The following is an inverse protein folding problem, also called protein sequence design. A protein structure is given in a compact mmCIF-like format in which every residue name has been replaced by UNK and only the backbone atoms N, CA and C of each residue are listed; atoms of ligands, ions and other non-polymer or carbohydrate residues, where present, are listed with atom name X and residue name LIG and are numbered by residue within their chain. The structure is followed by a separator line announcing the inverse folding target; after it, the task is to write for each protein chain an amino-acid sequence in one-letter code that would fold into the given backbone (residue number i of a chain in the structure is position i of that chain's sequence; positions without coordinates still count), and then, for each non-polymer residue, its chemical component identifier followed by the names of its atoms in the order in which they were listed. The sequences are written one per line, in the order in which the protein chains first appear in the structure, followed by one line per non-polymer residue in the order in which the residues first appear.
data_IF_293922162055
#
_entry.id   IF_293922162055
#
_cell.length_a   1.000
_cell.length_b   1.000
_cell.length_c   1.000
_cell.angle_alpha   90.00
_cell.angle_beta   90.00
_cell.angle_gamma   90.00
#
_symmetry.space_group_name_H-M   'P 1'
#
loop_
_entity.id
_entity.type
_entity.pdbx_description
1 polymer ?
#
# COMPACT_ATOMS: atom_id res chain seq x y z
N UNK A 1 -4.15 -45.75 -28.60
CA UNK A 1 -4.54 -44.47 -29.88
C UNK A 1 -5.08 -43.76 -28.97
N UNK A 2 -4.74 -42.32 -28.42
CA UNK A 2 -5.34 -41.40 -27.62
C UNK A 2 -5.04 -39.82 -28.37
N UNK A 3 -5.61 -39.50 -29.23
CA UNK A 3 -5.60 -38.25 -29.98
C UNK A 3 -5.64 -37.29 -28.93
N UNK A 4 -4.02 -36.25 -29.36
CA UNK A 4 -3.98 -35.51 -28.57
C UNK A 4 -4.89 -34.15 -29.54
N UNK A 5 -5.89 -33.03 -28.57
CA UNK A 5 -6.20 -32.40 -29.05
C UNK A 5 -5.56 -30.85 -28.50
N UNK A 6 -4.81 -30.40 -30.29
CA UNK A 6 -4.38 -29.16 -29.96
C UNK A 6 -4.99 -28.07 -29.66
N UNK A 7 -5.33 -27.10 -28.92
CA UNK A 7 -6.12 -26.27 -28.63
C UNK A 7 -5.12 -24.84 -29.20
N UNK A 8 -5.69 -23.81 -29.42
CA UNK A 8 -5.01 -22.81 -30.60
C UNK A 8 -4.98 -21.67 -29.81
N UNK A 9 -4.06 -20.84 -29.29
CA UNK A 9 -3.10 -20.17 -28.62
C UNK A 9 -4.00 -18.84 -29.22
N UNK A 10 -4.94 -17.89 -28.66
CA UNK A 10 -5.30 -16.68 -29.29
C UNK A 10 -4.26 -15.65 -29.37
N UNK A 11 -3.83 -15.77 -30.19
CA UNK A 11 -3.08 -14.05 -29.98
C UNK A 11 -3.89 -13.24 -30.33
N UNK A 12 -4.24 -12.29 -29.53
CA UNK A 12 -4.57 -10.78 -29.39
C UNK A 12 -3.89 -9.88 -29.63
N UNK A 13 -3.63 -9.70 -31.36
CA UNK A 13 -3.26 -8.20 -31.63
C UNK A 13 -3.94 -6.96 -31.28
N UNK A 14 -2.88 -6.32 -30.13
CA UNK A 14 -3.56 -5.10 -29.76
C UNK A 14 -2.92 -4.16 -30.37
N UNK A 15 -3.84 -3.67 -31.63
CA UNK A 15 -3.82 -2.29 -32.53
C UNK A 15 -4.13 -0.80 -31.73
N UNK A 16 -2.31 -0.79 -31.71
CA UNK A 16 -2.26 0.80 -31.16
C UNK A 16 -2.63 2.22 -32.38
N UNK A 17 -3.73 2.10 -32.12
CA UNK A 17 -4.58 3.17 -32.91
C UNK A 17 -3.79 4.75 -32.87
N UNK A 18 -2.74 5.22 -33.90
CA UNK A 18 -2.11 6.34 -33.95
C UNK A 18 -3.11 7.45 -34.32
N UNK A 19 -3.74 8.15 -33.31
CA UNK A 19 -4.46 9.58 -33.84
C UNK A 19 -3.63 10.37 -34.56
N UNK A 20 -3.28 10.45 -35.55
CA UNK A 20 -2.91 11.80 -36.59
C UNK A 20 -3.69 12.61 -36.35
N UNK A 21 -3.09 13.96 -35.55
CA UNK A 21 -4.17 15.21 -34.87
C UNK A 21 -3.58 16.37 -36.17
N UNK A 22 -4.08 15.77 -37.02
CA UNK A 22 -4.10 16.72 -38.32
C UNK A 22 -4.39 17.88 -37.99
N UNK A 23 -3.42 19.23 -37.26
CA UNK A 23 -3.57 20.38 -37.11
C UNK A 23 -3.29 21.34 -39.03
N UNK A 24 -5.00 21.60 -38.87
CA UNK A 24 -4.84 22.23 -40.57
C UNK A 24 -5.13 23.66 -39.89
N UNK A 25 -3.79 24.06 -39.78
CA UNK A 25 -3.49 25.69 -39.95
C UNK A 25 -4.34 26.37 -41.09
N UNK A 26 -5.57 26.49 -40.39
CA UNK A 26 -6.24 27.86 -41.28
C UNK A 26 -5.84 28.96 -41.07
N UNK A 27 -5.10 30.06 -41.35
CA UNK A 27 -4.74 30.87 -41.24
C UNK A 27 -6.11 32.01 -41.27
N UNK A 28 -6.46 31.92 -40.27
CA UNK A 28 -7.72 33.01 -39.92
C UNK A 28 -7.04 34.05 -40.08
N UNK A 29 -7.42 35.21 -41.13
CA UNK A 29 -6.72 36.79 -40.56
C UNK A 29 -7.68 37.37 -39.49
N UNK A 30 -7.71 36.74 -37.85
CA UNK A 30 -8.09 37.67 -36.77
C UNK A 30 -7.55 38.90 -36.90
N UNK A 31 -8.68 40.02 -37.22
CA UNK A 31 -8.09 41.46 -37.00
C UNK A 31 -8.26 41.20 -35.69
N UNK A 32 -7.02 41.67 -34.97
CA UNK A 32 -6.77 41.84 -33.82
C UNK A 32 -7.47 43.09 -33.48
N UNK A 33 -8.79 43.57 -33.15
CA UNK A 33 -9.53 44.11 -32.31
C UNK A 33 -8.63 44.46 -31.02
N UNK A 34 -7.16 45.29 -31.32
CA UNK A 34 -6.43 45.70 -30.31
C UNK A 34 -7.53 46.33 -28.95
N UNK A 35 -7.92 45.69 -28.49
CA UNK A 35 -8.89 46.43 -27.10
C UNK A 35 -7.63 47.25 -26.30
N UNK A 36 -7.81 48.41 -26.57
CA UNK A 36 -6.72 48.69 -25.41
C UNK A 36 -7.14 49.05 -24.13
N UNK A 37 -6.77 48.08 -23.22
CA UNK A 37 -6.97 47.93 -22.05
C UNK A 37 -6.61 49.20 -21.05
N UNK A 38 -7.45 49.52 -20.48
CA UNK A 38 -6.84 50.71 -19.88
C UNK A 38 -5.79 50.58 -18.95
N UNK A 39 -4.88 51.35 -18.52
CA UNK A 39 -3.42 51.43 -18.59
C UNK A 39 -3.96 51.28 -17.06
N UNK A 40 -3.78 50.03 -16.50
CA UNK A 40 -3.46 49.95 -15.55
C UNK A 40 -2.44 50.46 -14.63
N UNK A 41 -3.25 51.37 -13.34
CA UNK A 41 -2.18 52.31 -12.32
C UNK A 41 -0.89 51.10 -11.67
N UNK A 42 0.02 52.00 -11.62
CA UNK A 42 1.37 50.89 -11.21
C UNK A 42 0.66 50.68 -9.67
N UNK A 43 -0.22 51.13 -8.56
CA UNK A 43 -0.48 50.59 -7.66
C UNK A 43 -1.63 49.18 -7.67
N UNK A 44 -2.37 49.07 -8.73
CA UNK A 44 -3.37 48.10 -9.36
C UNK A 44 -2.15 46.81 -9.88
N UNK A 45 -0.93 46.81 -10.61
CA UNK A 45 -0.38 46.12 -10.88
C UNK A 45 0.11 45.25 -9.77
N UNK A 46 0.77 46.28 -8.66
CA UNK A 46 1.69 46.17 -7.34
C UNK A 46 0.19 45.06 -6.46
N UNK A 47 -0.72 45.32 -6.61
CA UNK A 47 -2.09 44.47 -5.70
C UNK A 47 -1.78 43.32 -6.66
N UNK A 48 -1.96 43.26 -7.76
CA UNK A 48 -2.28 41.87 -8.40
C UNK A 48 -0.91 41.08 -8.70
N UNK A 49 -0.23 41.64 -8.63
CA UNK A 49 1.60 40.70 -7.81
C UNK A 49 1.48 40.08 -6.70
N UNK A 50 0.93 41.20 -5.49
CA UNK A 50 1.00 40.73 -4.12
C UNK A 50 -0.58 39.76 -4.29
N UNK A 51 -1.26 39.57 -5.03
CA UNK A 51 -2.66 38.65 -5.15
C UNK A 51 -1.65 37.30 -5.54
N UNK A 52 -0.62 37.33 -6.67
CA UNK A 52 -0.78 35.99 -7.40
C UNK A 52 0.35 35.36 -6.67
N UNK A 53 1.26 35.92 -5.94
CA UNK A 53 2.14 35.34 -4.85
C UNK A 53 1.25 35.11 -3.92
N UNK A 54 0.74 35.77 -3.54
CA UNK A 54 -0.44 34.82 -2.56
C UNK A 54 -1.12 33.12 -2.78
N UNK A 55 -1.50 33.58 -3.61
CA UNK A 55 -2.45 32.63 -4.28
C UNK A 55 -1.41 31.67 -4.90
N UNK A 56 0.06 31.43 -5.07
CA UNK A 56 0.83 30.80 -5.83
C UNK A 56 1.38 30.10 -4.57
N UNK A 57 1.73 30.58 -3.58
CA UNK A 57 2.29 30.07 -1.66
C UNK A 57 0.51 29.14 -1.22
N UNK A 58 -0.39 29.96 -1.43
CA UNK A 58 -1.27 28.58 -1.13
C UNK A 58 -1.57 27.46 -1.32
N UNK A 59 -1.00 27.84 -3.08
CA UNK A 59 -1.36 26.15 -4.34
C UNK A 59 -0.30 25.23 -3.67
N UNK A 60 0.95 26.02 -2.89
CA UNK A 60 2.26 25.54 -3.30
C UNK A 60 2.04 24.87 -1.58
N UNK A 61 1.61 25.56 -0.26
CA UNK A 61 1.43 25.14 0.77
C UNK A 61 0.25 24.20 0.49
N UNK A 62 -1.09 23.90 0.21
CA UNK A 62 -1.71 22.83 -0.87
C UNK A 62 -1.19 21.72 -1.05
N UNK A 63 -0.58 21.29 -2.07
CA UNK A 63 0.34 20.41 -2.64
C UNK A 63 1.31 19.98 -1.89
N UNK A 64 1.98 20.18 -0.79
CA UNK A 64 3.11 20.46 0.33
C UNK A 64 1.99 19.31 1.17
N UNK A 65 1.43 19.83 1.75
CA UNK A 65 -0.04 19.25 2.78
C UNK A 65 -0.81 17.64 1.92
N UNK A 66 -0.74 17.73 0.63
CA UNK A 66 -1.82 16.46 -0.34
C UNK A 66 -0.47 16.19 -0.30
N UNK A 67 0.81 15.90 -0.83
CA UNK A 67 1.89 14.78 -0.57
C UNK A 67 2.39 14.66 0.73
N UNK A 68 2.18 15.50 1.48
CA UNK A 68 2.53 14.92 3.20
C UNK A 68 1.58 13.80 3.31
N UNK A 69 -0.01 13.95 3.12
CA UNK A 69 -0.73 13.02 3.43
C UNK A 69 -1.03 11.77 2.84
N UNK A 70 -0.44 11.98 1.68
CA UNK A 70 -0.12 10.61 0.81
C UNK A 70 1.02 9.70 1.36
N UNK A 71 2.17 10.27 1.87
CA UNK A 71 3.18 9.70 2.53
C UNK A 71 2.75 9.67 3.86
N UNK A 72 1.94 9.70 4.62
CA UNK A 72 1.40 9.34 5.69
C UNK A 72 0.58 8.17 5.58
N UNK A 73 -0.24 8.05 4.69
CA UNK A 73 -1.27 6.89 3.96
C UNK A 73 -0.29 5.53 3.71
N UNK A 74 1.01 5.79 2.50
CA UNK A 74 1.69 4.71 2.53
C UNK A 74 2.92 4.13 3.48
N UNK A 75 3.13 4.85 4.23
CA UNK A 75 4.09 5.11 5.40
C UNK A 75 3.75 3.48 6.20
N UNK A 76 4.69 2.67 6.31
CA UNK A 76 4.22 1.30 6.76
C UNK A 76 4.51 1.20 8.33
N UNK A 77 5.08 1.97 8.85
CA UNK A 77 4.65 2.14 10.17
C UNK A 77 3.53 2.82 10.59
N UNK A 78 2.65 3.89 10.18
CA UNK A 78 1.49 4.03 10.22
C UNK A 78 0.15 3.23 9.76
N UNK A 79 0.64 2.26 8.63
CA UNK A 79 -0.20 1.46 8.18
C UNK A 79 -0.53 0.28 9.29
N UNK A 80 0.54 -0.39 10.11
CA UNK A 80 0.86 -1.32 10.79
C UNK A 80 -0.19 -1.09 12.23
N UNK A 81 0.40 0.15 12.34
CA UNK A 81 -0.01 1.09 13.71
C UNK A 81 -1.91 1.16 13.82
N UNK A 82 -2.18 1.34 12.69
CA UNK A 82 -3.60 1.03 12.17
C UNK A 82 -4.31 0.18 12.49
N UNK A 83 -3.58 -0.98 12.17
CA UNK A 83 -4.45 -2.55 11.51
C UNK A 83 -4.81 -2.93 12.76
N UNK A 84 -6.22 -3.29 12.79
CA UNK A 84 -6.84 -3.66 13.72
C UNK A 84 -7.52 -5.73 13.20
N UNK A 85 -7.60 -5.65 11.91
CA UNK A 85 -7.97 -6.74 11.50
C UNK A 85 -7.14 -7.82 10.55
N UNK A 86 -6.52 -9.20 11.17
CA UNK A 86 -5.26 -9.56 10.46
C UNK A 86 -6.00 -10.77 10.05
N UNK A 87 -5.65 -11.01 8.64
CA UNK A 87 -5.94 -12.34 7.96
C UNK A 87 -4.38 -12.99 8.11
N UNK A 88 -4.44 -14.37 8.30
CA UNK A 88 -3.13 -15.08 8.25
C UNK A 88 -3.35 -16.11 7.16
N UNK A 89 -2.36 -16.28 6.31
CA UNK A 89 -2.61 -17.41 5.24
C UNK A 89 -1.28 -18.15 5.55
N UNK A 90 -1.14 -19.27 5.04
CA UNK A 90 0.22 -19.95 5.05
C UNK A 90 0.02 -21.12 3.67
N UNK A 91 0.63 -21.51 2.73
CA UNK A 91 1.33 -21.88 1.84
C UNK A 91 2.15 -23.23 2.23
N UNK A 92 2.74 -23.04 3.22
CA UNK A 92 3.55 -24.31 3.64
C UNK A 92 2.48 -25.88 4.14
N UNK A 93 2.75 -26.89 3.96
CA UNK A 93 2.15 -27.71 4.10
C UNK A 93 2.47 -28.37 5.97
N UNK A 94 3.65 -27.45 6.60
CA UNK A 94 4.31 -27.87 7.88
C UNK A 94 4.29 -27.01 8.96
N UNK A 95 2.82 -25.81 8.19
CA UNK A 95 2.20 -24.94 9.12
C UNK A 95 0.76 -24.79 8.80
N UNK A 96 0.18 -25.06 9.63
CA UNK A 96 -1.51 -24.66 9.87
C UNK A 96 -1.41 -23.18 10.62
N UNK A 97 -2.43 -22.47 10.01
CA UNK A 97 -2.64 -21.25 10.04
C UNK A 97 -3.56 -20.69 11.61
N UNK A 98 -4.24 -21.98 11.82
CA UNK A 98 -4.49 -22.30 13.04
C UNK A 98 -3.61 -22.17 14.42
N UNK A 99 -2.70 -23.23 14.04
CA UNK A 99 -1.82 -22.62 15.22
C UNK A 99 -0.81 -20.96 15.50
N UNK A 100 -0.43 -20.43 14.44
CA UNK A 100 -0.59 -19.02 14.73
C UNK A 100 -1.30 -18.03 15.59
N UNK A 101 -2.55 -18.53 15.21
CA UNK A 101 -4.25 -17.44 15.18
C UNK A 101 -4.10 -18.07 16.91
N UNK A 102 -4.04 -19.03 17.37
CA UNK A 102 -4.15 -19.74 18.89
C UNK A 102 -2.52 -18.52 19.07
N UNK A 103 -1.61 -18.72 18.68
CA UNK A 103 -0.75 -18.48 19.71
C UNK A 103 -0.58 -16.34 19.48
N UNK A 104 -1.20 -16.00 19.02
CA UNK A 104 -1.26 -14.82 18.90
C UNK A 104 -2.48 -14.28 20.10
N UNK A 105 -3.58 -15.06 19.39
CA UNK A 105 -4.44 -14.72 20.86
C UNK A 105 -4.55 -14.84 22.12
N UNK A 106 -3.10 -15.64 22.58
CA UNK A 106 -2.63 -16.00 23.81
C UNK A 106 -2.14 -14.16 24.23
N UNK A 107 -1.47 -13.56 23.10
CA UNK A 107 -0.80 -12.57 23.74
C UNK A 107 -1.76 -11.55 24.23
N UNK A 108 -1.50 -11.31 25.25
CA UNK A 108 -2.30 -9.81 25.88
C UNK A 108 -2.33 -8.81 25.48
N UNK A 109 -1.29 -8.46 24.00
CA UNK A 109 -1.23 -6.92 23.70
C UNK A 109 -2.34 -7.58 22.70
N UNK A 110 -2.70 -8.15 22.06
CA UNK A 110 -3.55 -8.79 21.26
C UNK A 110 -5.35 -8.46 21.60
N UNK A 111 -5.52 -8.56 22.51
CA UNK A 111 -6.49 -8.25 23.49
C UNK A 111 -6.18 -6.75 23.64
N UNK A 112 -5.38 -5.96 24.27
CA UNK A 112 -5.48 -4.61 24.46
C UNK A 112 -5.11 -4.00 23.31
N UNK A 113 -5.31 -4.43 22.48
CA UNK A 113 -5.09 -3.45 21.03
C UNK A 113 -6.45 -3.92 20.30
N UNK A 114 -7.47 -4.25 20.78
CA UNK A 114 -8.37 -4.47 19.75
C UNK A 114 -8.44 -5.51 18.54
N UNK A 115 -7.60 -6.43 18.56
CA UNK A 115 -7.06 -6.76 17.20
C UNK A 115 -8.15 -8.20 17.03
N UNK A 116 -8.54 -8.39 15.76
CA UNK A 116 -9.45 -9.55 15.50
C UNK A 116 -8.48 -10.19 14.32
N UNK A 117 -8.79 -11.81 14.48
CA UNK A 117 -8.23 -12.44 13.43
C UNK A 117 -9.79 -12.89 12.19
N UNK A 118 -9.66 -12.75 11.01
CA UNK A 118 -10.92 -12.98 10.36
C UNK A 118 -10.14 -14.45 9.63
N UNK A 119 -11.43 -15.70 9.57
CA UNK A 119 -10.75 -16.66 9.03
C UNK A 119 -11.34 -16.85 7.63
N UNK A 120 -10.48 -17.54 6.89
CA UNK A 120 -10.85 -17.78 5.11
C UNK A 120 -10.68 -16.76 4.06
N UNK A 121 -10.23 -17.07 3.35
CA UNK A 121 -9.86 -16.22 2.03
C UNK A 121 -11.61 -15.68 1.28
N UNK A 122 -12.19 -15.98 1.62
CA UNK A 122 -13.56 -15.09 1.42
C UNK A 122 -14.00 -13.79 2.42
N UNK A 123 -13.34 -13.98 3.45
CA UNK A 123 -13.16 -12.29 4.35
C UNK A 123 -11.78 -11.96 3.84
N UNK A 124 -10.96 -11.83 2.75
CA UNK A 124 -10.01 -11.25 2.66
C UNK A 124 -10.18 -9.59 2.50
N UNK A 125 -11.65 -9.38 2.00
CA UNK A 125 -11.45 -7.66 1.86
C UNK A 125 -11.53 -7.18 3.00
N UNK A 126 -12.00 -7.79 4.44
CA UNK A 126 -12.13 -7.09 5.90
C UNK A 126 -10.92 -7.13 6.58
N UNK A 127 -9.77 -8.02 5.61
CA UNK A 127 -8.42 -7.84 6.46
C UNK A 127 -8.27 -6.39 6.47
N UNK A 128 -7.29 -5.56 7.80
CA UNK A 128 -6.58 -4.38 7.58
C UNK A 128 -4.85 -4.97 6.40
N UNK A 129 -4.54 -6.00 7.46
CA UNK A 129 -3.10 -6.23 6.86
C UNK A 129 -3.46 -7.82 6.72
N UNK A 130 -2.64 -8.94 5.92
CA UNK A 130 -2.42 -9.89 5.80
C UNK A 130 -0.68 -10.94 6.29
N UNK A 131 -0.81 -11.39 7.12
CA UNK A 131 0.57 -12.59 7.56
C UNK A 131 0.47 -13.68 6.62
N UNK A 132 1.62 -13.50 5.65
CA UNK A 132 1.68 -14.96 4.93
C UNK A 132 2.89 -15.93 5.48
N UNK A 133 2.77 -16.51 5.71
CA UNK A 133 4.10 -17.41 6.67
C UNK A 133 4.08 -18.60 5.34
N UNK A 134 5.40 -18.82 5.14
CA UNK A 134 6.49 -19.86 4.12
C UNK A 134 7.52 -20.54 4.73
N UNK A 135 7.95 -21.28 4.63
CA UNK A 135 8.69 -22.71 4.78
C UNK A 135 9.65 -22.76 3.45
N UNK A 136 10.83 -22.83 3.35
CA UNK A 136 11.32 -23.12 1.50
C UNK A 136 11.60 -24.56 2.49
N UNK A 137 11.24 -25.33 1.37
CA UNK A 137 11.51 -27.11 1.40
C UNK A 137 13.10 -27.46 1.79
N UNK A 138 13.27 -28.25 2.21
CA UNK A 138 14.58 -28.67 3.50
C UNK A 138 15.18 -27.67 3.93
N UNK A 139 14.36 -26.76 4.63
CA UNK A 139 14.54 -26.00 5.71
C UNK A 139 13.70 -25.78 7.15
N UNK A 140 14.83 -25.91 8.31
CA UNK A 140 13.81 -25.47 9.26
C UNK A 140 13.58 -24.28 9.99
N UNK A 141 13.49 -23.38 8.70
CA UNK A 141 13.43 -21.74 8.63
C UNK A 141 11.60 -21.18 8.25
N UNK A 142 11.01 -20.72 9.39
CA UNK A 142 9.41 -19.75 8.74
C UNK A 142 10.14 -18.53 8.70
N UNK A 143 9.46 -18.10 7.10
CA UNK A 143 9.33 -17.06 7.58
C UNK A 143 8.12 -16.02 7.00
N UNK A 144 7.83 -15.00 7.44
CA UNK A 144 6.73 -14.64 7.73
C UNK A 144 7.05 -12.83 6.74
N UNK A 145 5.89 -12.59 6.09
CA UNK A 145 5.82 -11.23 5.28
C UNK A 145 4.42 -10.58 5.81
N UNK A 146 4.28 -9.10 6.19
CA UNK A 146 3.18 -8.65 6.87
C UNK A 146 2.51 -7.68 5.85
N UNK A 147 1.91 -7.57 4.72
CA UNK A 147 1.38 -6.82 3.77
C UNK A 147 0.23 -5.81 4.21
N UNK A 148 -0.26 -5.17 3.78
CA UNK A 148 -1.06 -3.83 3.86
C UNK A 148 -1.85 -4.69 2.62
N UNK A 149 -3.50 -4.89 3.07
CA UNK A 149 -4.30 -5.38 2.32
C UNK A 149 -4.74 -4.49 0.99
N UNK A 150 -5.09 -3.06 1.22
CA UNK A 150 -5.18 -2.14 0.96
C UNK A 150 -4.08 -1.52 -0.33
N UNK A 151 -2.91 -1.61 -0.67
CA UNK A 151 -2.14 -1.18 -1.31
C UNK A 151 -1.19 -2.04 -1.49
N UNK A 152 -0.92 -3.77 -0.89
CA UNK A 152 -0.20 -4.03 -1.15
C UNK A 152 1.25 -4.02 -0.75
N UNK A 153 1.16 -3.19 0.05
CA UNK A 153 2.50 -1.85 0.93
C UNK A 153 3.66 -3.68 1.91
N UNK A 154 4.74 -4.09 1.76
CA UNK A 154 4.98 -5.01 2.86
C UNK A 154 5.45 -3.73 3.98
N UNK A 155 5.08 -4.06 4.64
CA UNK A 155 4.98 -3.69 6.11
C UNK A 155 6.22 -4.12 7.11
N UNK A 156 6.55 -5.18 7.21
CA UNK A 156 7.05 -6.19 7.61
C UNK A 156 7.73 -7.39 7.44
N UNK A 157 8.43 -7.59 7.55
CA UNK A 157 9.57 -9.38 7.15
C UNK A 157 10.13 -10.23 8.34
N UNK A 158 10.18 -11.12 9.00
CA UNK A 158 11.24 -11.89 9.55
C UNK A 158 11.13 -13.43 8.82
N UNK A 159 12.07 -13.61 9.90
CA UNK A 159 12.51 -15.35 9.72
C UNK A 159 12.61 -16.30 11.23
N UNK A 160 12.06 -17.26 11.29
CA UNK A 160 12.20 -17.98 12.90
C UNK A 160 12.64 -19.34 12.67
N UNK A 161 13.55 -20.00 13.11
CA UNK A 161 14.24 -21.01 13.13
C UNK A 161 13.53 -21.96 14.04
N UNK A 162 12.76 -23.59 13.48
CA UNK A 162 12.12 -23.97 14.70
C UNK A 162 12.26 -25.66 14.01
N UNK A 163 11.47 -26.33 14.45
CA UNK A 163 11.45 -28.29 14.12
C UNK A 163 10.51 -27.81 13.56
N UNK A 164 9.37 -27.48 14.01
CA UNK A 164 7.97 -27.70 13.48
C UNK A 164 6.69 -26.62 13.70
N UNK A 165 6.08 -26.45 12.75
CA UNK A 165 4.74 -25.32 12.93
C UNK A 165 4.09 -24.77 14.67
N UNK A 166 4.28 -26.36 15.40
CA UNK A 166 3.99 -26.01 16.91
C UNK A 166 4.91 -25.15 17.38
N UNK A 167 6.49 -25.63 17.53
CA UNK A 167 8.00 -24.84 17.89
C UNK A 167 7.58 -23.13 17.16
N UNK A 168 7.37 -23.20 15.63
CA UNK A 168 7.67 -22.06 15.43
C UNK A 168 6.51 -20.85 15.54
N UNK A 169 4.95 -20.94 15.74
CA UNK A 169 3.65 -20.59 15.97
C UNK A 169 4.03 -19.16 17.22
N UNK A 170 4.59 -19.91 18.66
CA UNK A 170 4.62 -19.08 19.40
C UNK A 170 5.94 -17.97 19.34
N UNK A 171 7.09 -18.02 18.41
CA UNK A 171 8.00 -17.15 18.55
C UNK A 171 7.81 -16.08 17.53
N UNK A 172 6.99 -16.83 16.07
CA UNK A 172 6.05 -15.73 15.29
C UNK A 172 5.85 -14.93 16.21
N UNK A 173 4.67 -15.26 16.58
CA UNK A 173 3.21 -14.65 17.33
C UNK A 173 4.58 -13.31 18.27
N UNK A 174 5.32 -13.86 19.00
CA UNK A 174 6.23 -12.79 19.37
C UNK A 174 6.84 -11.92 18.49
N UNK A 175 7.18 -12.28 17.13
CA UNK A 175 8.41 -11.35 16.48
C UNK A 175 7.22 -10.62 15.76
N UNK A 176 6.10 -10.96 15.47
CA UNK A 176 4.85 -10.02 14.70
C UNK A 176 4.83 -9.18 15.86
N UNK A 177 4.33 -9.27 16.78
CA UNK A 177 3.65 -8.60 17.73
C UNK A 177 4.98 -7.31 18.49
N UNK A 178 6.07 -7.91 18.37
CA UNK A 178 7.22 -6.82 18.38
C UNK A 178 6.81 -6.02 17.33
N UNK A 179 7.04 -6.09 16.29
CA UNK A 179 6.93 -5.29 14.66
C UNK A 179 5.96 -4.70 15.05
N UNK A 180 4.38 -5.01 15.25
CA UNK A 180 3.55 -3.93 16.04
C UNK A 180 3.63 -2.90 16.85
N UNK A 181 3.99 -3.32 17.72
CA UNK A 181 4.89 -2.79 18.98
C UNK A 181 5.47 -1.57 18.67
N UNK A 182 6.33 -1.75 18.54
CA UNK A 182 7.38 -0.86 17.39
C UNK A 182 6.57 0.25 16.20
N UNK A 183 5.87 -0.21 15.62
CA UNK A 183 4.78 0.48 15.04
C UNK A 183 4.12 1.37 16.06
N UNK A 184 3.60 0.94 16.74
CA UNK A 184 2.74 1.72 17.95
C UNK A 184 3.71 2.75 18.57
N UNK A 185 4.74 3.11 18.70
CA UNK A 185 5.69 3.97 19.37
C UNK A 185 5.91 2.92 20.78
N UNK A 186 5.77 1.53 21.12
CA UNK A 186 6.39 1.12 22.27
C UNK A 186 7.57 0.70 21.91
N UNK A 187 8.51 0.74 23.46
CA UNK A 187 9.95 0.65 22.92
C UNK A 187 9.92 -0.92 22.98
N UNK A 188 11.03 -1.38 22.34
CA UNK A 188 11.22 -2.63 22.03
C UNK A 188 11.46 -3.21 23.66
N UNK A 189 11.45 -4.34 23.98
CA UNK A 189 12.13 -4.79 25.13
C UNK A 189 13.23 -5.22 25.12
N UNK A 190 13.99 -4.50 26.12
CA UNK A 190 15.67 -4.50 25.88
C UNK A 190 16.25 -6.35 25.95
N UNK A 191 16.51 -6.63 25.12
CA UNK A 191 17.01 -8.27 25.02
C UNK A 191 18.31 -8.02 25.95
#
# INVERSE_FOLDING_TARGET
MNTMKLTPCMILFFAFSLVVINVNAQTAQQDVNVTIRPSQTAEERVAEEVKLKELRKAAEEKLAAEEAARIAETNPKNLLRKARIVLISSDSSFFEEVQLQNALRKRTEFDAWQMAIVDGWGKRDIADIIIEIDRPLFTYTFTYQITSRSNGIVLATGKVTAFDGNAAAPILAERIMEEIKVARGEARPKK
#
